data_IF_052531697459
#
_entry.id   IF_052531697459
#
_cell.length_a   1.000
_cell.length_b   1.000
_cell.length_c   1.000
_cell.angle_alpha   90.00
_cell.angle_beta   90.00
_cell.angle_gamma   90.00
#
_symmetry.space_group_name_H-M   'P 1'
#
loop_
_entity.id
_entity.type
_entity.pdbx_description
1 polymer ?
#
# COMPACT_ATOMS: atom_id res chain seq x y z
N UNK A 1 22.33 25.74 6.04
CA UNK A 1 22.97 24.35 6.02
C UNK A 1 23.18 23.65 5.03
N UNK A 2 24.32 22.58 5.10
CA UNK A 2 24.62 22.15 3.48
C UNK A 2 23.41 20.63 3.76
N UNK A 3 22.76 21.09 2.75
CA UNK A 3 21.50 20.23 1.79
C UNK A 3 22.63 19.13 0.94
N UNK A 4 23.73 18.25 2.06
CA UNK A 4 23.94 16.65 0.81
C UNK A 4 22.96 15.64 0.88
N UNK A 5 21.78 16.02 0.19
CA UNK A 5 20.87 14.76 0.37
C UNK A 5 21.55 13.99 -0.80
N UNK A 6 22.33 12.88 -0.52
CA UNK A 6 22.41 11.50 -1.32
C UNK A 6 21.06 11.61 -2.58
N UNK A 7 21.49 10.91 -3.08
CA UNK A 7 20.51 10.25 -4.70
C UNK A 7 19.74 9.79 -4.02
N UNK A 8 19.95 8.32 -3.22
CA UNK A 8 18.66 8.00 -2.87
C UNK A 8 17.91 8.01 -1.61
N UNK A 9 17.68 9.95 -1.08
CA UNK A 9 17.18 10.12 -0.13
C UNK A 9 15.58 11.00 -0.68
N UNK A 10 15.54 10.97 -1.73
CA UNK A 10 14.12 11.90 -2.88
C UNK A 10 12.69 11.51 -2.35
N UNK A 11 12.17 10.87 -2.62
CA UNK A 11 11.12 10.02 -2.17
C UNK A 11 11.15 10.28 -0.55
N UNK A 12 11.81 9.97 0.62
CA UNK A 12 12.23 10.37 1.75
C UNK A 12 11.75 11.56 2.15
N UNK A 13 12.54 12.74 1.19
CA UNK A 13 12.66 13.94 1.09
C UNK A 13 11.24 15.01 0.89
N UNK A 14 10.46 14.20 0.19
CA UNK A 14 9.16 14.78 -0.50
C UNK A 14 8.10 14.89 0.83
N UNK A 15 8.49 12.90 1.42
CA UNK A 15 7.08 12.94 2.50
C UNK A 15 7.61 13.78 3.55
N UNK A 16 8.93 13.90 3.44
CA UNK A 16 9.20 15.37 5.20
C UNK A 16 8.54 16.28 4.83
N UNK A 17 8.63 16.95 3.39
CA UNK A 17 8.25 18.78 2.93
C UNK A 17 6.96 18.48 3.13
N UNK A 18 6.14 17.41 2.58
CA UNK A 18 4.62 16.90 3.04
C UNK A 18 4.10 16.89 4.01
N UNK A 19 4.85 16.41 5.34
CA UNK A 19 4.68 16.88 6.13
C UNK A 19 4.31 18.11 7.00
N UNK A 20 5.49 19.34 6.16
CA UNK A 20 5.73 20.54 6.58
C UNK A 20 5.22 21.75 5.92
N UNK A 21 3.97 20.97 4.86
CA UNK A 21 3.80 21.92 4.07
C UNK A 21 2.42 22.71 4.70
N UNK A 22 2.17 23.49 4.67
CA UNK A 22 1.03 25.30 4.97
C UNK A 22 0.96 25.71 3.62
N UNK A 23 -0.61 25.71 3.74
CA UNK A 23 -0.90 26.78 2.43
C UNK A 23 -1.73 25.56 1.22
N UNK A 24 -1.74 26.82 0.31
CA UNK A 24 -2.74 25.96 -0.79
C UNK A 24 -1.48 25.79 -1.89
N UNK A 25 -1.60 24.87 -2.95
CA UNK A 25 -1.10 24.89 -4.29
C UNK A 25 0.07 23.50 -4.34
N UNK A 26 -0.25 22.65 -3.33
CA UNK A 26 0.45 21.37 -3.55
C UNK A 26 0.34 20.61 -4.49
N UNK A 27 -0.67 20.12 -5.16
CA UNK A 27 -0.52 19.65 -6.84
C UNK A 27 -0.12 20.62 -7.40
N UNK A 28 0.26 21.52 -7.91
CA UNK A 28 1.20 22.08 -8.42
C UNK A 28 2.52 22.10 -8.20
N UNK A 29 2.63 21.87 -7.23
CA UNK A 29 4.48 21.81 -6.37
C UNK A 29 4.60 20.12 -6.76
N UNK A 30 3.95 19.37 -6.30
CA UNK A 30 4.25 17.90 -6.29
C UNK A 30 4.20 17.86 -7.90
N UNK A 31 3.36 17.93 -9.23
CA UNK A 31 4.02 17.91 -10.56
C UNK A 31 5.07 18.44 -11.25
N UNK A 32 5.19 19.82 -10.22
CA UNK A 32 6.67 20.29 -10.46
C UNK A 32 7.87 18.97 -9.63
N UNK A 33 7.80 18.99 -8.70
CA UNK A 33 8.77 18.15 -7.87
C UNK A 33 8.79 16.72 -9.24
N UNK A 34 7.90 16.46 -9.17
CA UNK A 34 8.03 14.91 -10.08
C UNK A 34 8.63 15.49 -11.74
N UNK A 35 8.15 16.69 -12.14
CA UNK A 35 9.24 17.03 -13.36
C UNK A 35 10.62 17.12 -13.57
N UNK A 36 10.62 18.09 -12.00
CA UNK A 36 12.35 18.14 -11.91
C UNK A 36 13.36 16.80 -11.40
N UNK A 37 12.44 15.70 -11.35
CA UNK A 37 12.85 14.66 -10.86
C UNK A 37 12.88 13.59 -11.33
N UNK A 38 12.40 13.88 -12.92
CA UNK A 38 12.15 12.75 -13.83
C UNK A 38 12.48 11.19 -13.84
N UNK A 39 13.87 11.32 -13.59
CA UNK A 39 14.75 10.10 -13.30
C UNK A 39 14.07 9.21 -12.23
N UNK A 40 13.30 9.47 -11.44
CA UNK A 40 12.87 8.53 -10.28
C UNK A 40 11.81 8.17 -10.77
N UNK A 41 10.56 8.91 -11.48
CA UNK A 41 9.47 8.81 -12.16
C UNK A 41 10.21 7.20 -13.12
N UNK A 42 10.80 7.84 -14.21
CA UNK A 42 11.78 6.37 -14.94
C UNK A 42 11.92 5.17 -14.13
N UNK A 43 12.40 5.37 -12.94
CA UNK A 43 12.47 4.15 -12.14
C UNK A 43 11.63 3.19 -11.63
N UNK A 44 10.45 4.50 -11.21
CA UNK A 44 9.41 3.31 -10.42
C UNK A 44 8.76 2.76 -11.64
N UNK A 45 9.09 3.33 -12.68
CA UNK A 45 8.08 2.77 -14.06
C UNK A 45 8.71 1.44 -14.51
N UNK A 46 10.53 1.53 -14.57
CA UNK A 46 11.37 0.78 -14.92
C UNK A 46 10.89 -0.60 -13.91
N UNK A 47 10.52 -0.56 -13.05
CA UNK A 47 9.95 -1.38 -11.54
C UNK A 47 9.13 -1.74 -11.85
N UNK A 48 8.04 -1.15 -12.62
CA UNK A 48 6.57 -1.37 -13.01
C UNK A 48 6.28 -2.46 -13.89
N UNK A 49 7.31 -2.55 -14.70
CA UNK A 49 7.26 -3.89 -16.05
C UNK A 49 7.17 -5.02 -15.45
N UNK A 50 6.28 -5.67 -16.55
CA UNK A 50 6.09 -6.95 -16.15
C UNK A 50 7.55 -8.26 -15.89
N UNK A 51 7.89 -7.65 -16.62
CA UNK A 51 9.57 -8.64 -16.51
C UNK A 51 10.44 -8.39 -14.90
N UNK A 52 9.76 -7.37 -14.12
CA UNK A 52 10.78 -7.43 -12.86
C UNK A 52 9.94 -8.27 -11.64
N UNK A 53 8.92 -8.67 -11.71
CA UNK A 53 8.03 -9.19 -10.63
C UNK A 53 9.13 -10.96 -10.82
N UNK A 54 9.94 -11.14 -11.43
CA UNK A 54 10.98 -12.03 -10.94
C UNK A 54 12.31 -11.63 -10.80
N UNK A 55 12.70 -10.49 -10.35
CA UNK A 55 14.15 -9.36 -10.50
C UNK A 55 14.05 -9.06 -9.22
N UNK A 56 15.02 -9.68 -8.34
CA UNK A 56 15.21 -9.10 -7.01
C UNK A 56 15.98 -7.22 -6.69
N UNK A 57 15.09 -6.76 -6.05
CA UNK A 57 15.20 -5.38 -5.76
C UNK A 57 15.34 -5.00 -4.63
N UNK A 58 15.81 -6.03 -3.91
CA UNK A 58 16.12 -5.27 -2.65
C UNK A 58 17.78 -5.04 -2.67
N UNK A 59 18.74 -5.57 -3.26
CA UNK A 59 19.68 -4.91 -3.09
C UNK A 59 20.20 -3.68 -3.44
N UNK A 60 21.50 -3.51 -2.49
CA UNK A 60 21.62 -1.40 -2.03
C UNK A 60 22.93 -1.74 -3.95
N UNK A 61 22.49 -0.48 -4.73
CA UNK A 61 23.53 -0.23 -5.93
C UNK A 61 24.68 -0.02 -5.21
N UNK A 62 25.14 0.87 -4.30
CA UNK A 62 25.78 1.36 -3.90
C UNK A 62 25.93 1.40 -1.92
N UNK A 63 27.15 1.28 -1.52
CA UNK A 63 27.04 1.64 0.24
C UNK A 63 25.99 2.96 0.33
N UNK A 64 25.50 3.25 1.25
CA UNK A 64 24.72 4.47 1.93
C UNK A 64 23.80 5.14 1.03
N UNK A 65 23.43 3.84 -0.42
CA UNK A 65 21.88 4.14 -1.21
C UNK A 65 21.22 3.15 -0.91
N UNK A 66 19.74 3.63 -0.69
CA UNK A 66 18.45 3.11 -0.63
C UNK A 66 18.32 1.99 -1.57
N UNK A 67 18.21 0.23 -1.56
CA UNK A 67 17.76 -0.01 -2.30
C UNK A 67 16.36 0.16 -3.04
N UNK A 68 15.99 -0.50 -4.35
CA UNK A 68 14.68 0.41 -5.05
C UNK A 68 13.69 -0.31 -4.52
N UNK A 69 13.69 -1.25 -3.63
CA UNK A 69 12.22 -1.68 -2.88
C UNK A 69 12.56 -0.89 -1.46
N UNK A 70 13.27 -0.01 -0.82
CA UNK A 70 13.36 0.52 0.20
C UNK A 70 12.80 2.12 -0.32
N UNK A 71 13.21 2.39 -1.55
CA UNK A 71 12.59 3.45 -2.68
C UNK A 71 11.39 3.67 -2.82
N UNK A 72 10.26 2.55 -3.10
CA UNK A 72 9.10 1.82 -3.19
C UNK A 72 8.64 2.31 -1.79
N UNK A 73 9.03 2.54 -0.97
CA UNK A 73 8.61 1.87 0.21
C UNK A 73 8.58 3.64 1.04
N UNK A 74 9.13 4.15 0.63
CA UNK A 74 9.32 5.95 0.55
C UNK A 74 8.18 6.50 -0.16
N UNK A 75 8.15 6.30 -1.34
CA UNK A 75 6.73 6.33 -2.29
C UNK A 75 5.69 5.91 -1.86
N UNK A 76 5.50 4.99 -0.86
CA UNK A 76 4.42 4.23 -0.17
C UNK A 76 3.52 5.39 0.48
N UNK A 77 4.71 5.84 1.27
CA UNK A 77 4.26 6.67 2.32
C UNK A 77 4.01 8.17 2.01
N UNK A 78 4.28 8.29 0.90
CA UNK A 78 4.39 9.86 0.15
C UNK A 78 2.67 9.23 -0.43
N UNK A 79 1.77 8.47 -1.11
CA UNK A 79 0.71 7.63 -1.24
C UNK A 79 -0.25 7.48 -0.22
N UNK A 80 0.24 7.35 1.05
CA UNK A 80 -0.64 7.38 2.08
C UNK A 80 -0.86 8.39 2.66
N UNK A 81 0.27 9.53 2.99
CA UNK A 81 -0.30 11.34 2.88
C UNK A 81 -1.35 11.23 2.07
N UNK A 82 -1.11 11.11 0.85
CA UNK A 82 -2.30 11.66 -0.33
C UNK A 82 -3.40 10.97 -0.28
N UNK A 83 -3.38 9.97 0.11
CA UNK A 83 -4.60 9.66 0.67
C UNK A 83 -5.82 9.90 1.78
N UNK A 84 -4.94 10.72 2.40
CA UNK A 84 -5.38 10.67 4.17
C UNK A 84 -7.30 11.26 4.00
N UNK A 85 -7.35 12.80 3.17
CA UNK A 85 -8.72 13.16 2.54
C UNK A 85 -9.23 12.23 2.41
N UNK A 86 -9.48 10.96 2.03
CA UNK A 86 -10.53 10.12 1.76
C UNK A 86 -11.24 9.01 2.79
N UNK A 87 -10.07 9.11 3.33
CA UNK A 87 -10.64 8.34 5.09
C UNK A 87 -11.02 9.27 6.19
N UNK A 88 -12.46 8.38 6.39
CA UNK A 88 -13.07 8.89 8.46
C UNK A 88 -11.96 9.43 8.86
N UNK A 89 -12.42 10.72 9.60
CA UNK A 89 -11.38 10.81 11.00
C UNK A 89 -11.23 9.42 11.61
N UNK A 90 -10.53 9.86 12.44
CA UNK A 90 -9.93 8.80 13.63
C UNK A 90 -11.07 8.51 14.62
N UNK A 91 -11.65 7.64 15.63
CA UNK A 91 -12.53 7.62 15.95
C UNK A 91 -13.01 8.73 17.79
N UNK A 92 -11.11 8.83 17.67
CA UNK A 92 -10.86 9.82 19.04
C UNK A 92 -10.69 11.16 17.91
N UNK A 93 -12.26 11.99 17.91
CA UNK A 93 -11.66 13.29 17.38
C UNK A 93 -11.11 14.56 17.64
N UNK A 94 -10.23 14.61 18.59
CA UNK A 94 -9.50 15.48 19.60
C UNK A 94 -8.23 15.17 18.63
N UNK A 95 -7.97 14.68 17.95
CA UNK A 95 -6.61 14.70 17.35
C UNK A 95 -6.99 14.87 15.73
N UNK A 96 -7.64 15.02 15.12
CA UNK A 96 -7.98 15.42 14.01
C UNK A 96 -7.45 16.95 13.85
N UNK A 97 -8.03 17.80 14.27
CA UNK A 97 -7.83 19.12 14.51
C UNK A 97 -6.98 19.83 13.89
N UNK A 98 -5.57 19.30 13.88
CA UNK A 98 -4.52 19.77 13.00
C UNK A 98 -4.09 18.80 12.37
N UNK A 99 -4.76 17.97 11.88
CA UNK A 99 -4.31 17.09 10.54
C UNK A 99 -3.87 17.27 9.27
N UNK A 100 -3.01 17.18 8.54
CA UNK A 100 -2.74 18.07 7.36
C UNK A 100 -3.71 16.80 6.58
N UNK A 101 -4.37 17.65 5.07
CA UNK A 101 -5.02 16.99 5.02
C UNK A 101 -4.78 17.36 3.28
N UNK A 102 -4.50 16.22 2.22
CA UNK A 102 -3.66 17.11 1.22
C UNK A 102 -5.26 17.45 0.41
N UNK A 103 -5.37 18.52 -1.02
CA UNK A 103 -6.24 18.75 -1.75
C UNK A 103 -7.00 17.20 -2.62
N UNK A 104 -8.08 16.99 -2.74
CA UNK A 104 -8.45 15.81 -3.04
C UNK A 104 -8.13 15.69 -4.75
N UNK A 105 -7.58 16.30 -5.40
CA UNK A 105 -6.88 16.78 -6.50
C UNK A 105 -5.57 16.60 -6.29
N UNK A 106 -4.53 16.13 -5.24
CA UNK A 106 -3.33 15.70 -5.34
C UNK A 106 -2.81 14.66 -5.56
N UNK A 107 -3.91 13.14 -5.54
CA UNK A 107 -3.63 12.32 -5.43
C UNK A 107 -3.28 11.60 -6.82
N UNK A 108 -4.86 11.81 -7.63
CA UNK A 108 -4.58 11.46 -8.58
C UNK A 108 -3.87 12.04 -9.63
N UNK A 109 -3.78 13.39 -9.50
CA UNK A 109 -2.46 14.03 -10.44
C UNK A 109 -1.05 13.99 -10.40
N UNK A 110 -0.50 13.31 -8.72
CA UNK A 110 0.63 12.84 -8.33
C UNK A 110 0.55 10.85 -8.89
N UNK A 111 -0.60 10.41 -9.35
CA UNK A 111 -0.10 8.75 -9.97
C UNK A 111 -0.49 9.13 -11.28
N UNK A 112 -1.23 10.27 -12.00
CA UNK A 112 -1.15 10.59 -13.49
C UNK A 112 0.48 10.92 -13.71
N UNK A 113 0.84 11.59 -13.18
CA UNK A 113 2.57 12.36 -13.27
C UNK A 113 3.53 10.80 -13.26
N UNK A 114 3.12 10.15 -12.12
CA UNK A 114 3.97 9.02 -12.12
C UNK A 114 3.63 8.16 -13.65
N UNK A 115 3.00 8.07 -14.28
CA UNK A 115 2.62 6.93 -15.35
C UNK A 115 1.77 6.17 -14.35
N UNK A 116 1.07 6.54 -13.63
CA UNK A 116 0.29 5.14 -12.89
C UNK A 116 -0.74 5.21 -13.61
N UNK A 117 -1.67 3.99 -14.15
CA UNK A 117 -2.90 3.60 -14.86
C UNK A 117 -4.04 3.24 -13.22
N UNK A 118 -5.10 3.75 -13.92
CA UNK A 118 -6.21 3.76 -12.19
C UNK A 118 -7.00 2.22 -13.19
N UNK A 119 -6.73 0.99 -11.57
CA UNK A 119 -7.33 -0.21 -11.77
C UNK A 119 -8.92 -0.20 -12.60
N UNK A 120 -9.31 -0.85 -13.36
CA UNK A 120 -10.61 -0.70 -14.16
C UNK A 120 -11.22 -1.93 -13.66
N UNK A 121 -11.07 -2.72 -12.57
CA UNK A 121 -11.88 -4.10 -12.14
C UNK A 121 -12.69 -3.00 -10.94
N UNK A 122 -13.98 -3.73 -11.76
CA UNK A 122 -15.11 -3.35 -10.71
C UNK A 122 -15.60 -4.25 -9.20
N UNK A 123 -15.38 -5.29 -9.68
CA UNK A 123 -15.60 -6.46 -8.83
C UNK A 123 -14.71 -6.43 -7.68
N UNK A 124 -15.72 -6.77 -6.60
CA UNK A 124 -14.58 -6.58 -5.50
C UNK A 124 -13.22 -8.09 -5.84
N UNK A 125 -12.18 -7.72 -5.22
CA UNK A 125 -10.77 -8.76 -6.07
C UNK A 125 -9.74 -8.67 -4.61
N UNK A 126 -9.63 -8.91 -3.37
CA UNK A 126 -8.30 -8.26 -2.33
C UNK A 126 -7.33 -7.96 -3.15
N UNK A 127 -6.65 -8.12 -4.06
CA UNK A 127 -5.57 -7.99 -4.74
C UNK A 127 -5.75 -6.40 -5.28
N UNK A 128 -7.12 -5.58 -5.87
CA UNK A 128 -6.65 -4.50 -6.56
C UNK A 128 -7.70 -3.30 -5.40
N UNK A 129 -8.63 -4.38 -4.30
CA UNK A 129 -9.34 -3.66 -3.37
C UNK A 129 -8.74 -3.72 -2.15
N UNK A 130 -8.67 -2.38 -0.90
CA UNK A 130 -8.33 -2.58 0.68
C UNK A 130 -9.54 -2.63 0.88
N UNK A 131 -10.03 -2.84 1.88
CA UNK A 131 -11.43 -3.07 2.62
C UNK A 131 -11.35 -1.39 3.93
N UNK A 132 -11.93 -0.49 3.63
CA UNK A 132 -12.10 0.54 4.17
C UNK A 132 -13.27 0.24 5.30
N UNK A 133 -14.16 -0.20 4.89
CA UNK A 133 -15.76 0.03 5.42
C UNK A 133 -16.20 -1.72 5.00
N UNK A 134 -17.00 -2.49 5.92
CA UNK A 134 -17.81 -3.22 5.50
C UNK A 134 -19.96 -2.93 5.82
N UNK A 135 -20.21 -2.94 4.93
CA UNK A 135 -21.72 -3.13 4.81
C UNK A 135 -21.95 -4.31 4.93
N UNK A 136 -22.39 -5.06 6.54
CA UNK A 136 -22.74 -6.32 6.86
C UNK A 136 -24.25 -6.84 5.54
N UNK A 137 -24.48 -7.61 4.31
CA UNK A 137 -25.35 -8.47 3.93
C UNK A 137 -26.66 -9.18 4.99
N UNK A 138 -27.87 -8.65 5.11
CA UNK A 138 -28.72 -9.69 5.92
C UNK A 138 -28.44 -11.13 5.81
N UNK A 139 -27.97 -11.71 4.22
CA UNK A 139 -27.50 -12.90 4.03
C UNK A 139 -25.81 -13.34 4.33
N UNK A 140 -26.05 -14.41 5.21
CA UNK A 140 -24.69 -14.31 5.25
C UNK A 140 -24.06 -15.26 3.74
N UNK A 141 -24.23 -15.93 3.43
CA UNK A 141 -23.53 -16.21 2.30
C UNK A 141 -23.50 -15.42 0.81
N UNK A 142 -23.80 -14.17 1.30
CA UNK A 142 -24.22 -13.17 -0.43
C UNK A 142 -22.66 -12.44 -0.60
N UNK A 143 -22.13 -12.38 -1.39
CA UNK A 143 -20.87 -12.42 -2.17
C UNK A 143 -20.76 -11.08 -2.07
N UNK A 144 -19.00 -10.66 -1.39
CA UNK A 144 -18.90 -9.24 -1.48
C UNK A 144 -18.74 -8.35 -2.89
N UNK A 145 -19.47 -7.16 -2.74
CA UNK A 145 -19.56 -6.44 -3.83
C UNK A 145 -18.75 -5.15 -3.41
N UNK A 146 -18.60 -4.16 -4.16
CA UNK A 146 -18.14 -2.90 -4.25
C UNK A 146 -19.43 -1.87 -4.11
N UNK A 147 -19.62 -1.62 -3.40
CA UNK A 147 -20.53 -0.16 -3.27
C UNK A 147 -20.44 1.16 -3.12
N UNK A 148 -19.12 1.51 -2.89
CA UNK A 148 -18.29 2.87 -2.71
C UNK A 148 -16.94 2.64 -3.04
N UNK A 149 -16.26 3.31 -4.06
CA UNK A 149 -14.72 3.15 -4.15
C UNK A 149 -14.52 4.90 -3.35
N UNK A 150 -14.16 5.19 -2.03
CA UNK A 150 -13.33 6.20 -1.83
C UNK A 150 -11.69 6.66 -2.33
N UNK A 151 -11.11 5.84 -2.44
CA UNK A 151 -9.98 6.36 -3.63
C UNK A 151 -9.76 5.29 -4.75
N UNK A 152 -9.34 5.99 -6.01
CA UNK A 152 -8.81 5.36 -6.93
C UNK A 152 -7.84 4.06 -6.44
N UNK A 153 -7.96 2.85 -6.90
CA UNK A 153 -6.37 2.24 -6.97
C UNK A 153 -5.20 2.09 -8.36
N UNK A 154 -4.33 1.68 -7.94
CA UNK A 154 -3.34 2.35 -9.49
C UNK A 154 -2.57 0.80 -9.66
N UNK A 155 -1.87 1.01 -10.77
CA UNK A 155 -0.75 0.10 -11.45
C UNK A 155 0.01 0.92 -11.96
N UNK A 156 1.34 0.41 -11.96
CA UNK A 156 2.52 1.30 -12.86
C UNK A 156 3.10 -0.11 -13.61
N UNK A 157 2.21 0.20 -15.09
CA UNK A 157 3.07 -1.10 -15.78
C UNK A 157 2.28 -2.46 -15.21
N UNK A 158 2.97 -3.48 -14.59
CA UNK A 158 2.13 -4.42 -13.66
C UNK A 158 2.03 -4.50 -12.23
N UNK A 159 2.76 -3.60 -12.09
CA UNK A 159 3.24 -3.85 -10.55
C UNK A 159 1.87 -2.80 -9.77
N UNK A 160 1.25 -3.18 -8.52
CA UNK A 160 0.64 -2.51 -7.78
C UNK A 160 1.13 -1.52 -6.98
N UNK A 161 1.03 0.12 -7.50
CA UNK A 161 0.98 0.96 -7.03
C UNK A 161 0.48 1.16 -5.25
N UNK A 162 -1.02 1.27 -5.07
CA UNK A 162 -1.95 1.65 -4.45
C UNK A 162 -3.08 0.49 -4.37
N UNK A 163 -4.09 0.11 -3.31
CA UNK A 163 -5.03 -0.78 -3.76
C UNK A 163 -6.03 0.54 -4.10
N UNK A 164 -6.87 0.32 -4.65
CA UNK A 164 -8.55 0.78 -4.19
C UNK A 164 -8.68 0.69 -2.73
N UNK A 165 -9.41 2.18 -2.20
CA UNK A 165 -10.38 2.02 -1.11
C UNK A 165 -11.37 1.84 -1.17
N UNK A 166 -11.92 1.02 -0.53
CA UNK A 166 -13.85 0.78 -1.05
C UNK A 166 -14.38 0.48 0.12
N UNK A 167 -15.60 0.59 0.10
CA UNK A 167 -17.07 -0.20 0.98
C UNK A 167 -17.35 -1.29 0.58
N UNK A 168 -17.62 -2.19 1.01
CA UNK A 168 -17.98 -3.67 0.60
C UNK A 168 -18.91 -4.29 1.24
N UNK A 169 -20.27 -4.23 0.52
CA UNK A 169 -21.49 -4.73 0.98
C UNK A 169 -21.02 -7.04 0.65
N UNK A 170 -21.41 -7.36 1.80
CA UNK A 170 -20.67 -9.03 1.90
C UNK A 170 -21.62 -9.32 3.07
N UNK A 171 -21.91 -10.90 2.65
CA UNK A 171 -22.53 -11.41 3.95
C UNK A 171 -21.29 -12.33 4.95
N UNK A 172 -21.34 -12.25 6.14
CA UNK A 172 -20.53 -12.75 7.32
C UNK A 172 -19.89 -13.94 7.25
N UNK A 173 -20.21 -15.04 6.23
CA UNK A 173 -19.05 -16.07 6.01
C UNK A 173 -18.20 -15.58 4.94
N UNK A 174 -17.91 -14.59 4.28
CA UNK A 174 -17.10 -13.61 3.78
C UNK A 174 -16.21 -12.73 3.89
N UNK A 175 -16.64 -11.75 4.92
CA UNK A 175 -16.46 -10.67 5.29
C UNK A 175 -17.59 -9.81 6.62
N UNK A 176 -16.63 -10.04 7.50
CA UNK A 176 -17.42 -9.32 9.39
C UNK A 176 -16.88 -8.29 9.15
N UNK A 177 -17.87 -7.55 9.75
CA UNK A 177 -18.51 -5.83 9.72
C UNK A 177 -17.75 -5.85 11.03
N UNK A 178 -16.18 -4.94 11.56
CA UNK A 178 -15.69 -4.88 12.85
C UNK A 178 -14.48 -5.97 12.89
N UNK A 179 -14.48 -7.28 12.08
CA UNK A 179 -13.43 -7.49 11.49
C UNK A 179 -12.34 -6.97 10.41
N UNK A 180 -12.86 -7.37 9.34
CA UNK A 180 -12.37 -7.20 8.22
C UNK A 180 -12.40 -5.52 7.62
N UNK A 181 -12.72 -4.63 8.33
CA UNK A 181 -12.86 -3.19 7.96
C UNK A 181 -11.96 -2.53 9.52
N UNK A 182 -11.10 -3.29 10.64
CA UNK A 182 -11.03 -3.00 12.05
C UNK A 182 -9.60 -3.71 12.51
N UNK A 183 -9.49 -4.61 11.99
CA UNK A 183 -8.21 -5.37 12.14
C UNK A 183 -7.06 -4.85 11.53
N UNK A 184 -5.79 -5.29 12.07
CA UNK A 184 -4.97 -4.61 11.85
C UNK A 184 -4.30 -4.74 10.08
N UNK A 185 -4.08 -3.75 9.91
CA UNK A 185 -3.93 -3.43 8.24
C UNK A 185 -2.10 -3.97 7.88
N UNK A 186 -1.53 -5.37 7.80
CA UNK A 186 -0.54 -5.42 7.38
C UNK A 186 0.49 -4.24 6.57
N UNK A 187 1.55 -4.82 6.28
CA UNK A 187 2.51 -3.73 5.21
C UNK A 187 2.29 -2.48 4.77
N UNK A 188 1.62 -1.72 5.92
CA UNK A 188 0.97 -0.50 5.55
C UNK A 188 1.62 0.40 6.63
N UNK A 189 2.14 1.77 6.41
CA UNK A 189 2.65 2.45 7.10
C UNK A 189 1.41 3.18 7.76
N UNK A 190 0.46 3.66 7.12
CA UNK A 190 -0.16 4.74 7.86
C UNK A 190 -1.95 4.58 7.35
N UNK A 191 -2.47 4.57 7.57
CA UNK A 191 -4.00 4.93 8.12
C UNK A 191 -4.61 5.58 9.08
N UNK A 192 -6.32 6.71 9.10
CA UNK A 192 -6.66 7.39 10.36
C UNK A 192 -7.33 6.70 10.43
N UNK A 193 -8.48 5.63 9.85
CA UNK A 193 -9.40 4.99 10.22
C UNK A 193 -8.83 3.87 11.11
N UNK A 194 -8.00 3.10 10.54
CA UNK A 194 -7.59 1.66 11.22
C UNK A 194 -6.09 1.72 11.60
N UNK A 195 -6.08 0.67 12.59
CA UNK A 195 -4.84 0.24 13.10
C UNK A 195 -4.10 -0.19 11.90
N UNK A 196 -2.43 -0.29 11.73
CA UNK A 196 -1.69 -0.65 10.41
C UNK A 196 -0.39 -1.13 11.25
N UNK A 197 0.07 -2.37 10.42
CA UNK A 197 1.88 -2.88 10.93
C UNK A 197 2.46 -2.79 10.00
N UNK A 198 3.86 -2.24 9.95
CA UNK A 198 4.83 -2.90 8.68
C UNK A 198 6.23 -2.59 9.72
N UNK A 199 7.16 -3.41 9.12
CA UNK A 199 8.48 -3.70 9.41
C UNK A 199 9.09 -2.61 9.81
N UNK A 200 8.83 -1.11 9.74
CA UNK A 200 9.25 -0.12 10.18
C UNK A 200 8.36 0.84 11.43
N UNK A 201 7.45 -0.32 11.65
CA UNK A 201 7.44 0.26 13.33
C UNK A 201 8.16 -0.48 14.15
N UNK A 202 8.25 0.62 15.36
CA UNK A 202 9.11 -0.04 16.03
C UNK A 202 10.78 0.45 16.14
N UNK A 203 11.33 0.78 15.26
CA UNK A 203 12.23 1.04 14.96
C UNK A 203 12.42 2.70 14.96
N UNK A 204 14.14 3.31 15.04
CA UNK A 204 14.09 4.39 15.14
C UNK A 204 14.19 5.26 13.87
N UNK A 205 14.17 6.92 14.21
CA UNK A 205 13.66 7.56 12.88
C UNK A 205 14.15 7.44 11.49
N UNK A 206 15.44 6.89 11.75
CA UNK A 206 16.77 6.68 10.44
C UNK A 206 16.43 5.19 10.08
N UNK A 207 16.19 4.10 11.09
CA UNK A 207 16.45 2.94 10.56
C UNK A 207 14.90 2.36 10.03
N UNK A 208 13.47 3.16 10.30
CA UNK A 208 12.38 2.88 9.55
C UNK A 208 12.40 3.30 8.41
N UNK A 209 13.40 3.81 7.61
CA UNK A 209 13.44 4.05 6.21
C UNK A 209 14.55 3.22 5.35
N UNK A 210 14.79 1.21 5.93
CA UNK A 210 15.45 1.12 5.61
C UNK A 210 14.03 -0.69 5.41
N UNK A 211 12.99 -0.09 5.56
CA UNK A 211 11.97 -0.97 5.12
C UNK A 211 11.51 -1.30 3.93
N UNK A 212 11.89 -2.29 3.31
CA UNK A 212 11.53 -2.53 1.99
C UNK A 212 10.16 -3.11 1.57
N UNK A 213 9.38 -2.34 0.33
CA UNK A 213 7.91 -2.18 -0.24
C UNK A 213 7.88 -4.07 -0.65
N UNK A 214 6.47 -3.75 -0.04
CA UNK A 214 6.01 -5.29 -0.63
C UNK A 214 5.46 -4.90 -1.87
N UNK A 215 5.86 -5.24 -2.82
CA UNK A 215 5.83 -5.80 -4.53
C UNK A 215 4.37 -6.89 -4.79
N UNK A 216 3.45 -6.48 -5.39
CA UNK A 216 2.15 -7.14 -6.06
C UNK A 216 2.47 -6.85 -7.35
N UNK A 217 2.13 -8.19 -8.11
CA UNK A 217 2.41 -7.62 -10.11
C UNK A 217 0.86 -8.79 -10.57
N UNK A 218 0.39 -8.04 -11.81
CA UNK A 218 -0.49 -9.02 -12.10
C UNK A 218 0.58 -9.00 -13.53
N UNK A 219 0.79 -10.24 -14.25
CA UNK A 219 1.41 -10.95 -15.08
C UNK A 219 0.50 -11.92 -15.73
N UNK A 220 0.75 -12.28 -16.97
CA UNK A 220 0.31 -13.71 -17.59
C UNK A 220 -0.86 -14.00 -17.23
N UNK A 221 -1.87 -13.21 -16.48
CA UNK A 221 -3.25 -13.56 -15.99
C UNK A 221 -3.21 -14.08 -15.01
N UNK A 222 -2.41 -13.80 -14.34
CA UNK A 222 -1.99 -14.35 -12.38
C UNK A 222 -1.60 -12.77 -11.71
N UNK A 223 -2.38 -13.01 -10.41
CA UNK A 223 -1.69 -12.02 -9.33
C UNK A 223 -0.77 -12.61 -8.43
N UNK A 224 0.29 -12.33 -8.61
CA UNK A 224 1.51 -12.35 -7.27
C UNK A 224 1.28 -11.70 -6.38
N UNK A 225 1.38 -12.01 -4.92
CA UNK A 225 1.70 -11.44 -4.28
C UNK A 225 2.73 -12.03 -3.26
N UNK A 226 3.58 -10.50 -2.91
CA UNK A 226 4.90 -10.05 -2.31
C UNK A 226 5.98 -11.34 -3.01
N UNK A 227 5.83 -10.72 -4.07
CA UNK A 227 7.33 -11.48 -5.04
C UNK A 227 8.28 -11.71 -4.45
N UNK A 228 9.11 -10.51 -3.87
CA UNK A 228 9.84 -10.48 -3.38
C UNK A 228 10.50 -11.86 -1.65
N UNK A 229 9.34 -11.98 -1.39
CA UNK A 229 9.22 -12.85 -0.33
C UNK A 229 9.26 -14.47 -0.96
N UNK A 230 8.64 -14.44 -2.47
CA UNK A 230 9.12 -16.01 -2.88
C UNK A 230 10.31 -15.95 -3.64
N UNK A 231 11.30 -15.06 -3.27
CA UNK A 231 12.49 -15.16 -3.93
C UNK A 231 13.56 -15.18 -2.34
N UNK A 232 13.08 -15.25 -1.34
CA UNK A 232 13.97 -15.08 -0.17
C UNK A 232 13.65 -17.00 0.61
N UNK A 233 15.37 -17.47 0.71
CA UNK A 233 15.03 -18.80 1.38
C UNK A 233 14.46 -19.01 2.18
N UNK A 234 13.57 -20.22 2.53
CA UNK A 234 12.14 -20.14 3.68
C UNK A 234 12.99 -20.06 4.91
N UNK A 235 12.72 -19.51 5.92
CA UNK A 235 12.88 -19.54 7.40
C UNK A 235 11.40 -19.68 7.67
N UNK A 236 11.08 -21.26 7.81
CA UNK A 236 10.00 -21.48 8.57
C UNK A 236 9.75 -21.06 9.95
N UNK A 237 9.05 -20.22 10.08
CA UNK A 237 8.52 -19.99 11.78
C UNK A 237 7.94 -20.87 12.28
N UNK A 238 8.32 -20.91 13.92
CA UNK A 238 7.65 -22.16 14.79
C UNK A 238 6.51 -22.41 14.94
N UNK A 239 5.51 -20.94 14.75
CA UNK A 239 4.48 -20.36 15.31
C UNK A 239 3.57 -19.95 14.09
N UNK A 240 3.98 -20.99 13.09
CA UNK A 240 2.69 -20.60 11.78
C UNK A 240 1.44 -20.55 11.89
N UNK A 241 0.95 -19.38 11.63
CA UNK A 241 -0.67 -19.70 10.66
C UNK A 241 -0.45 -20.45 10.15
N UNK A 242 -1.87 -21.15 10.66
CA UNK A 242 -2.71 -22.36 9.64
C UNK A 242 -2.75 -21.54 8.11
N UNK A 243 -2.79 -22.84 6.90
CA UNK A 243 -2.33 -22.53 5.46
C UNK A 243 -3.58 -21.31 4.72
N UNK A 244 -4.62 -21.40 5.48
CA UNK A 244 -5.68 -20.89 5.23
C UNK A 244 -5.89 -19.28 5.96
N UNK A 245 -5.54 -18.86 6.84
CA UNK A 245 -4.89 -17.81 7.51
C UNK A 245 -3.75 -17.02 7.14
N UNK A 246 -2.69 -17.69 7.06
CA UNK A 246 -1.32 -17.43 5.91
C UNK A 246 -1.94 -16.54 4.93
N UNK A 247 -2.57 -17.29 3.61
CA UNK A 247 -3.36 -16.67 2.42
C UNK A 247 -4.02 -15.33 2.43
N UNK A 248 -4.96 -15.22 3.04
CA UNK A 248 -6.08 -14.77 4.20
C UNK A 248 -5.39 -13.33 4.07
N UNK A 249 -4.16 -13.66 4.97
CA UNK A 249 -3.46 -11.87 5.20
C UNK A 249 -2.59 -11.59 4.45
N UNK A 250 -1.91 -12.68 3.47
CA UNK A 250 -1.33 -12.44 2.29
C UNK A 250 -2.13 -11.49 0.97
N UNK A 251 -3.39 -12.19 1.28
CA UNK A 251 -4.26 -11.42 -0.41
C UNK A 251 -5.27 -10.05 0.43
N UNK A 252 -5.59 -10.14 1.95
CA UNK A 252 -6.34 -8.67 2.52
C UNK A 252 -5.65 -8.11 2.86
N UNK A 253 -4.25 -8.42 3.34
CA UNK A 253 -3.28 -7.53 4.10
C UNK A 253 -3.92 -7.54 5.48
N UNK A 254 -5.34 -8.25 5.83
CA UNK A 254 -6.01 -7.97 7.33
C UNK A 254 -6.63 -8.93 7.10
N UNK A 255 -6.74 -9.24 8.61
CA UNK A 255 -8.23 -10.08 9.31
C UNK A 255 -9.51 -10.00 8.51
N UNK A 256 -10.09 -11.05 7.99
CA UNK A 256 -11.23 -10.77 7.57
C UNK A 256 -12.88 -11.51 7.88
N UNK A 257 -12.57 -12.56 8.65
CA UNK A 257 -14.07 -13.36 9.14
C UNK A 257 -13.80 -13.84 10.60
N UNK A 258 -12.26 -13.99 10.78
CA UNK A 258 -11.70 -14.14 11.87
C UNK A 258 -10.63 -13.12 12.35
N UNK A 259 -10.63 -13.05 13.92
CA UNK A 259 -9.95 -11.85 14.35
C UNK A 259 -8.60 -12.22 14.80
N UNK A 260 -7.27 -12.42 13.72
CA UNK A 260 -6.01 -13.34 13.92
C UNK A 260 -5.35 -12.32 15.22
N UNK A 261 -5.68 -11.10 15.65
CA UNK A 261 -4.96 -10.30 16.48
C UNK A 261 -4.02 -9.26 15.62
N UNK A 262 -3.21 -8.62 16.24
CA UNK A 262 -2.25 -7.66 15.95
C UNK A 262 -0.93 -7.89 15.92
N UNK A 263 -0.40 -9.19 16.78
CA UNK A 263 1.18 -9.45 17.15
C UNK A 263 1.51 -10.81 15.92
N UNK A 264 1.14 -10.41 14.73
CA UNK A 264 1.60 -11.47 13.69
C UNK A 264 2.40 -11.26 12.72
N UNK A 265 3.49 -11.77 11.89
CA UNK A 265 4.35 -11.75 11.28
C UNK A 265 4.50 -12.89 10.12
N UNK A 266 3.36 -11.74 8.84
CA UNK A 266 3.24 -12.20 7.71
C UNK A 266 4.26 -11.95 6.60
N UNK A 267 5.02 -10.52 7.12
CA UNK A 267 5.82 -10.07 5.92
C UNK A 267 6.71 -11.21 4.64
N UNK A 268 7.16 -12.55 5.69
CA UNK A 268 7.72 -13.38 4.98
C UNK A 268 6.49 -14.29 3.76
N UNK A 269 5.32 -14.03 4.12
CA UNK A 269 4.62 -14.72 3.02
C UNK A 269 4.13 -14.67 1.75
N UNK A 270 4.10 -15.10 1.21
CA UNK A 270 3.86 -14.78 -0.08
C UNK A 270 2.21 -16.01 -1.27
N UNK A 271 1.76 -15.22 -2.29
CA UNK A 271 1.07 -16.14 -2.96
C UNK A 271 0.82 -15.96 -4.21
N UNK A 272 0.04 -16.54 -5.22
CA UNK A 272 0.09 -16.53 -6.58
C UNK A 272 -1.38 -17.35 -6.84
N UNK A 273 -2.37 -16.78 -7.39
CA UNK A 273 -4.25 -17.01 -7.82
C UNK A 273 -3.67 -16.79 -9.13
N UNK A 274 -4.42 -17.09 -9.97
CA UNK A 274 -5.48 -16.38 -11.28
C UNK A 274 -6.19 -15.15 -11.30
N UNK A 275 -5.79 -14.03 -12.08
CA UNK A 275 -6.58 -13.33 -11.98
C UNK A 275 -8.24 -13.42 -12.54
N UNK A 276 -8.76 -12.32 -11.89
CA UNK A 276 -10.34 -12.50 -12.26
C UNK A 276 -10.58 -12.05 -13.70
N UNK A 277 -11.22 -13.23 -14.50
CA UNK A 277 -11.38 -12.97 -16.02
C UNK A 277 -11.99 -11.56 -16.16
N UNK A 278 -11.67 -11.47 -17.05
CA UNK A 278 -12.21 -9.69 -17.37
C UNK A 278 -13.08 -9.38 -18.27
#
# INVERSE_FOLDING_TARGET
MSEDISPGHHWRALYMRLLDHEGPGLTGRLRRWLDEHAQYVEDVREWGHAGKHLVSLGEHPEPDHYSPLEQLYHLSRVLDLLILRYQDPPADSASAADEFLPPTDAYPAFCDSLGAERIAVHEFHPFFHEIIEVRQADDPDEPPSVVEERWPGHLVGAMLLMRAGVVVRAGSKHLVAGVADRSTLYWTYRRRSRPTNDLSHGWGHNSQWGTDFRRDYVVDGRLHYNVDAAMLPGWAHEDALDPASAIELVRHRCSTVVDHGDDLFPFDLHHVEPAPLG
#
